data_IF_756774513245
#
_entry.id   IF_756774513245
#
_cell.length_a   1.000
_cell.length_b   1.000
_cell.length_c   1.000
_cell.angle_alpha   90.00
_cell.angle_beta   90.00
_cell.angle_gamma   90.00
#
_symmetry.space_group_name_H-M   'P 1'
#
loop_
_entity.id
_entity.type
_entity.pdbx_description
1 polymer ?
#
# COMPACT_ATOMS: atom_id res chain seq x y z
N UNK A 1 34.66 -51.45 26.91
CA UNK A 1 34.59 -51.71 25.60
C UNK A 1 33.02 -51.79 25.16
N UNK A 2 32.05 -52.27 25.69
CA UNK A 2 30.69 -52.52 25.55
C UNK A 2 29.66 -51.08 25.62
N UNK A 3 30.34 -50.06 26.18
CA UNK A 3 29.79 -48.89 26.83
C UNK A 3 29.10 -47.80 26.01
N UNK A 4 30.54 -47.78 25.09
CA UNK A 4 31.27 -46.60 24.45
C UNK A 4 30.48 -46.75 22.66
N UNK A 5 30.35 -47.94 22.15
CA UNK A 5 29.07 -48.51 21.19
C UNK A 5 28.04 -47.90 21.26
N UNK A 6 26.99 -48.10 21.94
CA UNK A 6 25.86 -47.35 22.27
C UNK A 6 25.63 -46.07 22.18
N UNK A 7 26.32 -45.63 22.62
CA UNK A 7 26.23 -43.64 22.67
C UNK A 7 26.75 -43.64 21.44
N UNK A 8 27.25 -43.78 20.29
CA UNK A 8 27.57 -43.50 19.10
C UNK A 8 26.13 -43.71 17.87
N UNK A 9 26.22 -45.16 18.67
CA UNK A 9 24.42 -45.37 17.32
C UNK A 9 23.41 -44.56 17.34
N UNK A 10 23.16 -44.06 19.28
CA UNK A 10 22.55 -42.87 18.83
C UNK A 10 22.58 -41.44 18.48
N UNK A 11 23.42 -41.13 18.61
CA UNK A 11 23.65 -39.87 18.45
C UNK A 11 24.06 -39.75 16.61
N UNK A 12 24.46 -40.70 16.04
CA UNK A 12 23.93 -41.06 14.70
C UNK A 12 22.25 -41.35 14.56
N UNK A 13 21.92 -41.66 15.00
CA UNK A 13 20.44 -41.96 14.58
C UNK A 13 19.54 -40.23 14.65
N UNK A 14 19.96 -40.00 16.05
CA UNK A 14 19.17 -38.48 16.41
C UNK A 14 19.83 -37.37 15.05
N UNK A 15 20.62 -37.36 14.66
CA UNK A 15 21.20 -36.30 13.70
C UNK A 15 20.96 -36.77 11.72
N UNK A 16 20.16 -38.09 11.88
CA UNK A 16 19.82 -38.52 11.02
C UNK A 16 18.36 -38.08 10.51
N UNK A 17 17.58 -38.40 12.04
CA UNK A 17 16.03 -37.92 12.46
C UNK A 17 16.19 -36.36 12.19
N UNK A 18 16.81 -35.88 12.59
CA UNK A 18 17.38 -33.69 12.30
C UNK A 18 17.39 -33.67 11.31
N UNK A 19 17.68 -34.04 10.14
CA UNK A 19 18.54 -33.87 8.81
C UNK A 19 17.54 -34.10 7.62
N UNK A 20 16.23 -35.44 8.07
CA UNK A 20 15.48 -35.76 7.56
C UNK A 20 13.89 -34.39 8.04
N UNK A 21 13.98 -34.65 9.05
CA UNK A 21 12.93 -33.42 9.58
C UNK A 21 13.23 -32.08 8.83
N UNK A 22 14.26 -31.64 8.69
CA UNK A 22 14.71 -30.04 7.78
C UNK A 22 14.56 -30.16 6.09
N UNK A 23 14.65 -31.37 5.82
CA UNK A 23 13.96 -31.45 4.76
C UNK A 23 12.67 -31.51 3.61
N UNK A 24 11.99 -32.36 5.09
CA UNK A 24 10.56 -32.40 4.75
C UNK A 24 10.07 -31.29 4.85
N UNK A 25 10.32 -29.88 5.58
CA UNK A 25 10.06 -28.78 6.13
C UNK A 25 10.28 -28.10 4.89
N UNK A 26 10.84 -28.19 4.19
CA UNK A 26 11.53 -27.28 2.72
C UNK A 26 10.76 -27.90 1.51
N UNK A 27 10.12 -29.19 1.40
CA UNK A 27 9.25 -29.68 0.08
C UNK A 27 8.30 -29.21 0.03
N UNK A 28 7.56 -28.39 1.43
CA UNK A 28 5.64 -28.31 1.33
C UNK A 28 5.21 -27.26 0.32
N UNK A 29 5.66 -26.57 -0.05
CA UNK A 29 5.66 -25.21 -0.42
C UNK A 29 5.15 -25.40 -2.18
N UNK A 30 5.96 -26.03 -2.63
CA UNK A 30 5.75 -26.29 -4.26
C UNK A 30 4.74 -27.58 -4.47
N UNK A 31 4.55 -28.21 -3.16
CA UNK A 31 3.13 -29.39 -3.59
C UNK A 31 1.91 -28.73 -3.25
N UNK A 32 1.91 -27.43 -3.33
CA UNK A 32 0.66 -26.65 -3.08
C UNK A 32 0.00 -26.55 -4.81
N UNK A 33 -1.37 -26.52 -4.90
CA UNK A 33 -1.95 -26.66 -5.94
C UNK A 33 -1.46 -24.80 -6.24
N UNK A 34 -1.03 -25.08 -7.69
CA UNK A 34 -0.75 -23.60 -8.53
C UNK A 34 -1.94 -22.40 -8.19
N UNK A 35 -1.38 -20.98 -8.13
CA UNK A 35 -2.72 -19.99 -8.05
C UNK A 35 -2.53 -19.58 -9.21
N UNK A 36 -2.08 -20.02 -10.40
CA UNK A 36 -2.56 -19.68 -11.57
C UNK A 36 -1.94 -20.56 -12.73
N UNK A 37 -2.67 -21.09 -14.08
CA UNK A 37 -1.58 -21.86 -14.64
C UNK A 37 -0.44 -21.46 -15.29
N UNK A 38 0.75 -22.14 -14.90
CA UNK A 38 2.08 -21.76 -15.67
C UNK A 38 3.13 -21.15 -14.29
N UNK A 39 2.06 -20.88 -13.21
CA UNK A 39 3.20 -20.66 -12.11
C UNK A 39 4.49 -21.50 -11.99
N UNK A 40 4.23 -22.92 -11.68
CA UNK A 40 5.71 -23.54 -11.45
C UNK A 40 6.86 -23.24 -12.51
N UNK A 41 6.52 -23.03 -14.04
CA UNK A 41 7.31 -22.75 -14.74
C UNK A 41 8.01 -21.38 -15.14
N UNK A 42 6.81 -20.71 -14.47
CA UNK A 42 7.28 -19.27 -14.14
C UNK A 42 8.54 -19.20 -13.15
N UNK A 43 7.83 -19.62 -11.84
CA UNK A 43 9.18 -19.46 -10.42
C UNK A 43 10.51 -20.37 -11.07
N UNK A 44 10.48 -21.51 -11.70
CA UNK A 44 11.99 -21.85 -12.03
C UNK A 44 12.94 -21.08 -13.10
N UNK A 45 11.96 -20.47 -13.97
CA UNK A 45 12.41 -19.02 -14.15
C UNK A 45 13.03 -18.02 -13.45
N UNK A 46 11.95 -17.79 -12.55
CA UNK A 46 12.43 -16.49 -11.23
C UNK A 46 13.39 -16.87 -10.42
N UNK A 47 13.90 -17.90 -10.02
CA UNK A 47 14.70 -18.69 -9.42
C UNK A 47 16.50 -18.12 -9.90
N UNK A 48 16.19 -18.57 -11.16
CA UNK A 48 17.79 -17.93 -11.92
C UNK A 48 17.97 -16.86 -11.89
N UNK A 49 17.42 -15.78 -11.49
CA UNK A 49 16.74 -14.10 -11.27
C UNK A 49 17.59 -13.99 -10.05
N UNK A 50 16.81 -15.08 -9.45
CA UNK A 50 17.28 -14.85 -7.56
C UNK A 50 16.45 -13.74 -7.04
N UNK A 51 15.60 -12.46 -7.45
CA UNK A 51 15.27 -11.82 -7.15
C UNK A 51 14.00 -11.08 -7.33
N UNK A 52 13.02 -9.99 -6.60
CA UNK A 52 12.73 -8.91 -7.37
C UNK A 52 12.39 -7.68 -6.86
N UNK A 53 13.05 -6.78 -7.72
CA UNK A 53 12.96 -5.36 -7.00
C UNK A 53 11.63 -5.11 -7.27
N UNK A 54 10.45 -4.62 -6.24
CA UNK A 54 9.55 -3.77 -6.06
C UNK A 54 9.98 -2.33 -5.52
N UNK A 55 9.58 -0.95 -6.54
CA UNK A 55 9.94 0.35 -5.67
C UNK A 55 8.65 0.76 -5.35
N UNK A 56 8.81 1.56 -4.29
CA UNK A 56 7.63 2.02 -3.68
C UNK A 56 6.38 0.72 -2.66
N UNK A 57 7.28 0.04 -2.19
CA UNK A 57 6.74 -0.92 -1.30
C UNK A 57 6.97 -0.76 0.01
N UNK A 58 6.46 -1.17 1.37
CA UNK A 58 7.55 -1.02 2.28
C UNK A 58 6.34 -1.60 3.34
N UNK A 59 7.32 -2.51 4.01
CA UNK A 59 6.57 -3.08 5.08
C UNK A 59 5.73 -2.55 6.34
N UNK A 60 5.70 -1.37 6.47
CA UNK A 60 4.87 -1.20 7.14
C UNK A 60 3.49 -0.14 7.33
N UNK A 61 2.98 0.05 6.07
CA UNK A 61 1.58 0.17 5.24
C UNK A 61 0.98 -1.00 4.43
N UNK A 62 -0.39 -0.83 4.38
CA UNK A 62 -1.21 -1.88 2.93
C UNK A 62 -0.92 -2.96 3.58
N UNK A 63 -0.22 -3.23 4.56
CA UNK A 63 -0.06 -5.09 4.39
C UNK A 63 1.00 -5.90 3.55
N UNK A 64 2.08 -4.78 3.11
CA UNK A 64 3.13 -5.54 2.37
C UNK A 64 3.96 -6.25 3.12
N UNK A 65 4.21 -6.34 4.31
CA UNK A 65 4.96 -7.08 5.35
C UNK A 65 4.49 -8.52 5.21
N UNK A 66 3.20 -8.76 5.23
CA UNK A 66 2.64 -9.94 5.27
C UNK A 66 2.41 -10.39 3.95
N UNK A 67 2.48 -9.58 2.56
CA UNK A 67 2.42 -10.25 1.07
C UNK A 67 4.27 -10.38 1.21
N UNK A 68 5.14 -9.45 1.89
CA UNK A 68 5.89 -10.43 1.52
C UNK A 68 6.23 -11.73 2.18
N UNK A 69 5.97 -11.43 3.58
CA UNK A 69 6.49 -13.29 4.06
C UNK A 69 5.46 -13.91 3.59
N UNK A 70 4.29 -13.90 3.27
CA UNK A 70 3.77 -15.16 2.21
C UNK A 70 4.22 -15.53 0.52
N UNK A 71 4.95 -14.46 -0.13
CA UNK A 71 5.44 -14.60 -1.10
C UNK A 71 7.37 -15.36 -0.80
N UNK A 72 7.61 -15.11 0.09
CA UNK A 72 9.10 -15.42 1.13
C UNK A 72 8.69 -17.08 1.15
N UNK A 73 8.02 -17.28 1.64
CA UNK A 73 7.73 -18.54 2.09
C UNK A 73 6.97 -19.77 0.90
N UNK A 74 6.24 -19.17 -0.04
CA UNK A 74 5.83 -19.72 -1.21
C UNK A 74 7.01 -20.10 -2.03
N UNK A 75 7.79 -18.64 -2.44
CA UNK A 75 9.09 -18.74 -3.06
C UNK A 75 10.06 -18.38 -2.67
N UNK A 76 10.56 -19.93 -1.68
CA UNK A 76 11.73 -19.15 -1.17
C UNK A 76 13.59 -19.15 -1.70
N UNK A 77 13.45 -19.33 -3.21
CA UNK A 77 14.56 -19.20 -3.87
C UNK A 77 14.76 -17.55 -4.77
N UNK A 78 13.83 -16.69 -4.32
CA UNK A 78 13.07 -15.39 -4.94
C UNK A 78 13.27 -14.33 -3.91
N UNK A 79 14.03 -13.35 -3.89
CA UNK A 79 14.45 -12.72 -2.31
C UNK A 79 13.58 -11.02 -2.92
N UNK A 80 12.94 -10.53 -2.15
CA UNK A 80 12.14 -9.31 -2.32
C UNK A 80 12.79 -8.23 -1.88
N UNK A 81 13.72 -7.18 -3.04
CA UNK A 81 14.11 -5.88 -2.85
C UNK A 81 13.06 -4.85 -3.01
N UNK A 82 13.45 -3.64 -1.75
CA UNK A 82 11.86 -2.70 -1.97
C UNK A 82 12.34 -1.70 -1.58
N UNK A 83 11.59 0.09 -1.92
CA UNK A 83 12.00 1.05 -1.71
C UNK A 83 10.41 1.61 -1.14
N UNK A 84 10.65 2.41 -0.45
CA UNK A 84 9.80 3.10 -0.06
C UNK A 84 10.00 5.03 -0.22
N UNK A 85 9.78 5.64 -1.37
CA UNK A 85 10.17 6.77 -2.11
C UNK A 85 9.32 7.88 -2.35
N UNK A 86 7.84 7.62 -1.99
CA UNK A 86 6.91 8.08 -3.12
C UNK A 86 6.11 7.90 -4.18
N UNK A 87 5.23 7.63 -4.32
CA UNK A 87 4.46 7.24 -5.74
C UNK A 87 4.95 8.41 -6.92
N UNK A 88 4.93 9.86 -6.43
CA UNK A 88 5.48 11.04 -7.36
C UNK A 88 7.07 10.59 -7.73
N UNK A 89 7.60 10.04 -6.87
CA UNK A 89 9.26 9.98 -6.78
C UNK A 89 10.12 8.97 -7.42
N UNK A 90 8.90 7.90 -7.50
CA UNK A 90 8.79 6.34 -8.14
C UNK A 90 9.02 6.64 -9.35
N UNK A 91 8.29 7.40 -10.30
CA UNK A 91 7.87 7.60 -11.44
C UNK A 91 8.88 8.40 -12.24
N UNK A 92 9.70 9.53 -11.29
CA UNK A 92 10.83 10.39 -11.75
C UNK A 92 11.93 9.46 -11.58
N UNK A 93 12.19 8.40 -10.86
CA UNK A 93 13.14 7.17 -10.65
C UNK A 93 13.14 6.61 -11.25
N UNK A 94 12.36 5.94 -12.59
CA UNK A 94 12.03 5.14 -13.09
C UNK A 94 12.43 6.12 -14.45
N UNK A 95 12.16 7.26 -14.95
CA UNK A 95 12.20 7.59 -15.91
C UNK A 95 13.96 8.02 -15.90
N UNK A 96 14.51 8.73 -14.90
CA UNK A 96 15.75 8.81 -14.68
C UNK A 96 16.74 7.63 -15.31
N UNK A 97 16.37 6.18 -14.59
CA UNK A 97 16.87 5.25 -14.86
C UNK A 97 16.30 4.33 -16.04
N UNK A 98 15.71 4.89 -17.08
CA UNK A 98 14.78 4.40 -18.14
C UNK A 98 16.19 3.95 -19.05
N UNK A 99 17.16 3.32 -19.28
CA UNK A 99 18.52 2.81 -20.25
C UNK A 99 19.26 1.94 -19.29
N UNK A 100 18.65 2.11 -17.93
CA UNK A 100 19.02 0.70 -17.21
C UNK A 100 18.02 0.72 -15.97
N UNK A 101 17.37 0.38 -16.38
CA UNK A 101 16.07 -0.04 -15.47
C UNK A 101 16.66 -0.42 -13.62
N UNK A 102 16.23 0.08 -12.51
CA UNK A 102 16.77 -0.17 -11.24
C UNK A 102 15.70 -1.04 -10.91
N UNK A 103 14.59 -1.47 -11.14
CA UNK A 103 13.18 -2.14 -10.53
C UNK A 103 13.02 -2.83 -11.24
N UNK A 104 11.93 -4.19 -11.28
CA UNK A 104 11.24 -4.98 -11.96
C UNK A 104 9.65 -4.60 -11.49
N UNK A 105 9.05 -3.90 -10.74
CA UNK A 105 7.78 -3.38 -10.59
C UNK A 105 7.59 -2.33 -9.81
N UNK A 106 6.92 -1.66 -9.92
CA UNK A 106 6.51 -0.30 -9.26
C UNK A 106 5.39 -0.07 -8.88
N UNK A 107 4.47 0.35 -7.67
CA UNK A 107 3.69 0.40 -7.36
C UNK A 107 3.54 1.87 -6.94
N UNK A 108 1.98 2.64 -6.92
CA UNK A 108 1.82 3.61 -7.01
C UNK A 108 0.08 4.03 -6.57
N UNK A 109 0.32 5.26 -6.15
CA UNK A 109 -1.31 5.69 -6.32
C UNK A 109 -2.13 5.34 -8.26
N UNK A 110 -2.41 5.07 -8.59
CA UNK A 110 -3.16 4.69 -10.14
C UNK A 110 -2.82 5.91 -11.23
N UNK A 111 -2.63 7.71 -10.12
CA UNK A 111 -2.65 8.46 -11.03
C UNK A 111 -1.01 8.95 -11.75
N UNK A 112 -0.42 8.10 -10.72
CA UNK A 112 0.91 7.99 -10.97
C UNK A 112 1.33 7.17 -11.89
N UNK A 113 0.42 5.77 -11.94
CA UNK A 113 0.90 5.01 -13.02
C UNK A 113 0.35 5.19 -14.44
N UNK A 114 -0.41 6.72 -14.73
CA UNK A 114 -1.19 7.01 -16.09
C UNK A 114 0.45 7.72 -16.92
N UNK A 115 1.18 8.60 -15.49
CA UNK A 115 2.45 8.58 -16.21
C UNK A 115 3.48 8.14 -16.81
N UNK A 116 3.57 6.87 -15.57
CA UNK A 116 4.71 5.95 -15.84
C UNK A 116 4.39 5.33 -17.46
N UNK A 117 2.93 4.93 -17.45
CA UNK A 117 2.68 4.66 -18.88
C UNK A 117 3.19 5.52 -20.35
N UNK A 118 2.57 7.02 -19.54
CA UNK A 118 2.56 7.99 -20.76
C UNK A 118 4.16 7.88 -21.21
N UNK A 119 5.21 7.85 -20.04
CA UNK A 119 6.58 8.03 -20.34
C UNK A 119 7.31 6.79 -20.80
N UNK A 120 6.47 5.32 -20.88
CA UNK A 120 6.91 4.11 -21.12
C UNK A 120 8.19 4.23 -20.94
N UNK A 121 8.07 4.02 -19.39
CA UNK A 121 9.03 3.19 -18.51
C UNK A 121 8.30 1.90 -17.57
N UNK A 122 7.23 1.93 -18.29
CA UNK A 122 6.39 0.63 -17.52
C UNK A 122 6.01 -0.71 -19.06
N UNK A 123 6.13 -1.91 -18.87
CA UNK A 123 5.99 -2.85 -19.61
C UNK A 123 4.11 -3.07 -19.64
N UNK A 124 3.44 -3.60 -20.78
CA UNK A 124 2.87 -4.60 -21.15
C UNK A 124 2.65 -5.49 -20.30
N UNK A 125 1.70 -6.04 -19.28
CA UNK A 125 1.66 -7.39 -18.44
C UNK A 125 0.07 -7.58 -17.88
N UNK A 126 -0.27 -8.52 -17.92
CA UNK A 126 -1.55 -9.02 -17.55
C UNK A 126 -2.02 -10.35 -16.56
N UNK A 127 -1.42 -10.04 -15.53
CA UNK A 127 -1.34 -10.95 -14.48
C UNK A 127 -2.80 -12.05 -14.20
N UNK A 128 -2.94 -12.77 -13.55
CA UNK A 128 -4.26 -13.24 -13.31
C UNK A 128 -5.20 -12.14 -12.18
N UNK A 129 -6.40 -12.78 -12.30
CA UNK A 129 -7.38 -11.58 -12.34
C UNK A 129 -7.12 -10.43 -13.17
N UNK A 130 -6.53 -10.41 -14.18
CA UNK A 130 -6.25 -8.58 -14.69
C UNK A 130 -7.97 -8.70 -15.29
N UNK A 131 -8.00 -9.19 -16.02
CA UNK A 131 -9.82 -9.42 -17.13
C UNK A 131 -11.08 -9.23 -15.89
N UNK A 132 -11.25 -9.94 -14.33
CA UNK A 132 -11.72 -9.82 -13.50
C UNK A 132 -11.66 -7.94 -12.87
N UNK A 133 -11.25 -7.38 -13.00
CA UNK A 133 -10.97 -6.01 -13.08
C UNK A 133 -11.72 -5.16 -13.83
N UNK A 134 -12.37 -3.94 -13.09
CA UNK A 134 -13.11 -3.29 -14.05
C UNK A 134 -12.73 -2.23 -15.10
N UNK A 135 -13.07 -1.80 -15.95
CA UNK A 135 -12.09 -1.46 -17.21
C UNK A 135 -11.02 0.06 -16.55
N UNK A 136 -11.68 0.42 -15.50
CA UNK A 136 -11.29 1.88 -15.22
C UNK A 136 -10.22 1.74 -14.07
N UNK A 137 -9.85 0.33 -13.72
CA UNK A 137 -9.22 0.05 -12.78
C UNK A 137 -7.68 -0.85 -13.41
N UNK A 138 -7.62 -0.64 -14.78
CA UNK A 138 -6.79 -1.33 -15.41
C UNK A 138 -6.32 -0.30 -16.71
N UNK A 139 -4.96 -0.21 -17.40
CA UNK A 139 -4.84 -0.09 -18.72
C UNK A 139 -5.20 -0.92 -19.68
N UNK A 140 -5.47 -0.54 -20.77
CA UNK A 140 -6.27 -1.81 -21.68
C UNK A 140 -5.13 -2.68 -21.99
N UNK A 141 -3.74 -2.39 -22.57
CA UNK A 141 -2.87 -2.62 -22.63
C UNK A 141 -1.98 -3.87 -21.50
N UNK A 142 -2.46 -3.24 -20.62
CA UNK A 142 -1.85 -4.04 -18.83
C UNK A 142 -0.53 -3.20 -18.33
N UNK A 143 -0.16 -1.86 -19.04
CA UNK A 143 1.07 -1.12 -18.61
C UNK A 143 0.83 -1.24 -17.14
N UNK A 144 -0.44 -0.54 -16.41
CA UNK A 144 -0.65 -0.95 -15.13
C UNK A 144 -1.92 -1.50 -14.83
N UNK A 145 -2.75 -2.13 -14.05
CA UNK A 145 -3.44 -2.42 -13.15
C UNK A 145 -3.84 -2.10 -11.29
N UNK A 146 -4.73 -2.15 -11.02
CA UNK A 146 -4.92 -1.64 -9.90
C UNK A 146 -4.85 -2.84 -8.96
N UNK A 147 -4.26 -3.02 -7.29
CA UNK A 147 -4.71 -4.24 -6.61
C UNK A 147 -5.13 -3.91 -5.16
N UNK A 148 -5.45 -2.70 -5.15
CA UNK A 148 -6.37 -2.62 -3.82
C UNK A 148 -6.49 -0.95 -4.45
N UNK A 149 -7.60 -1.24 -3.52
CA UNK A 149 -8.01 0.42 -2.53
C UNK A 149 -7.70 1.10 -0.84
N UNK A 150 -7.67 2.64 -1.05
CA UNK A 150 -7.40 2.72 0.60
C UNK A 150 -8.42 3.94 0.39
N UNK A 151 -8.79 4.20 1.93
CA UNK A 151 -10.00 4.95 2.43
C UNK A 151 -9.39 5.93 2.95
N UNK A 152 -9.41 7.22 3.02
CA UNK A 152 -8.75 8.33 3.91
C UNK A 152 -10.12 7.97 4.92
N UNK A 153 -9.24 8.62 6.08
CA UNK A 153 -9.78 8.69 7.52
C UNK A 153 -9.05 9.68 8.62
N UNK A 154 -9.62 9.98 9.45
CA UNK A 154 -8.74 10.05 10.45
C UNK A 154 -8.20 9.47 11.29
N UNK A 155 -7.00 9.26 11.45
CA UNK A 155 -6.07 8.45 12.58
C UNK A 155 -5.92 9.16 13.83
N UNK A 156 -6.40 8.71 15.00
CA UNK A 156 -6.60 9.55 16.19
C UNK A 156 -5.90 8.62 17.21
N UNK A 157 -5.41 9.24 17.91
CA UNK A 157 -4.83 8.65 19.20
C UNK A 157 -5.17 9.76 20.94
N UNK A 158 -6.59 8.58 21.04
CA UNK A 158 -7.17 9.07 22.41
C UNK A 158 -6.84 9.48 23.24
N UNK A 159 -5.57 8.93 23.56
CA UNK A 159 -4.90 9.61 24.83
C UNK A 159 -4.60 11.06 24.57
N UNK A 160 -4.14 11.02 23.65
CA UNK A 160 -3.47 12.54 23.43
C UNK A 160 -4.75 14.29 23.07
N UNK A 161 -5.76 12.96 21.98
CA UNK A 161 -7.16 13.69 21.66
C UNK A 161 -8.08 13.81 22.23
N UNK A 162 -8.80 14.26 23.07
CA UNK A 162 -9.97 13.49 23.90
C UNK A 162 -11.65 13.85 23.16
N UNK A 163 -11.37 14.67 22.50
CA UNK A 163 -12.97 15.14 21.55
C UNK A 163 -12.23 14.36 20.02
N UNK A 164 -12.64 13.53 19.76
CA UNK A 164 -12.40 13.07 18.50
C UNK A 164 -13.05 13.48 17.02
N UNK A 165 -12.05 14.27 16.10
CA UNK A 165 -13.11 14.93 15.22
C UNK A 165 -13.85 14.13 14.78
N UNK A 166 -14.74 14.19 13.48
CA UNK A 166 -15.64 13.72 13.06
C UNK A 166 -16.08 14.49 11.84
N UNK A 167 -15.39 15.32 12.02
CA UNK A 167 -15.61 16.06 10.16
C UNK A 167 -14.47 16.67 9.90
N UNK A 168 -14.61 16.99 8.86
CA UNK A 168 -12.79 18.28 7.88
C UNK A 168 -13.31 19.77 8.88
N UNK A 169 -14.50 19.99 8.68
CA UNK A 169 -14.59 21.23 9.76
C UNK A 169 -14.39 21.47 11.15
N UNK A 170 -14.52 20.03 11.95
CA UNK A 170 -14.37 20.14 13.28
C UNK A 170 -12.24 20.35 13.22
N UNK A 171 -11.49 19.57 12.49
CA UNK A 171 -10.28 19.93 12.20
C UNK A 171 -9.91 21.42 12.09
N UNK A 172 -10.86 22.13 12.05
CA UNK A 172 -10.43 23.83 12.29
C UNK A 172 -10.40 24.40 13.46
N UNK A 173 -10.94 23.41 14.38
CA UNK A 173 -11.36 24.37 15.57
C UNK A 173 -9.98 24.60 16.56
N UNK A 174 -9.75 25.25 17.84
CA UNK A 174 -8.61 25.53 18.15
C UNK A 174 -8.14 24.55 19.17
N UNK A 175 -9.17 24.12 19.39
CA UNK A 175 -8.50 22.64 20.25
C UNK A 175 -7.75 21.66 19.41
N UNK A 176 -8.07 21.66 18.38
CA UNK A 176 -6.49 21.10 17.32
C UNK A 176 -4.97 22.00 17.40
N UNK A 177 -4.96 23.07 17.91
CA UNK A 177 -3.56 23.78 17.72
C UNK A 177 -2.75 22.01 17.55
N UNK A 178 -2.02 22.69 16.34
CA UNK A 178 -0.80 21.11 16.62
C UNK A 178 -0.54 20.03 16.78
N UNK A 179 -1.55 19.57 16.36
CA UNK A 179 -2.06 17.96 16.23
C UNK A 179 -2.21 17.59 15.26
N UNK A 180 -2.31 17.90 13.56
CA UNK A 180 -2.60 17.34 13.08
C UNK A 180 -1.08 16.69 12.41
N UNK A 181 -1.18 15.70 11.71
CA UNK A 181 -0.24 15.07 10.58
C UNK A 181 -0.54 14.77 9.43
N UNK A 182 -0.62 15.26 8.35
CA UNK A 182 -0.91 14.36 7.22
C UNK A 182 0.59 14.52 5.70
N UNK A 183 0.56 13.59 4.93
CA UNK A 183 1.69 13.64 3.77
C UNK A 183 1.32 14.74 2.54
N UNK A 184 2.93 14.91 2.39
CA UNK A 184 2.94 15.82 1.24
C UNK A 184 2.16 15.43 0.06
N UNK A 185 1.54 16.37 -0.50
CA UNK A 185 0.50 15.65 -1.83
C UNK A 185 1.70 15.98 -3.53
N UNK A 186 2.68 16.90 -3.10
CA UNK A 186 3.36 16.88 -4.06
C UNK A 186 4.21 15.61 -4.35
N UNK A 187 4.53 14.49 -3.19
CA UNK A 187 5.79 13.82 -3.29
C UNK A 187 4.61 12.37 -3.50
N UNK A 188 3.46 12.67 -2.41
CA UNK A 188 2.88 11.31 -1.93
C UNK A 188 1.73 11.25 -2.99
N UNK A 189 1.45 9.98 -2.79
CA UNK A 189 0.08 9.66 -3.31
C UNK A 189 -1.06 9.54 -2.42
N UNK A 190 -0.46 9.29 -0.96
CA UNK A 190 -1.69 9.84 0.13
C UNK A 190 -1.86 11.33 0.55
N UNK A 191 -0.95 12.06 0.14
CA UNK A 191 -1.20 13.72 0.27
C UNK A 191 -2.14 14.34 -0.92
N UNK A 192 -2.04 13.47 -2.22
CA UNK A 192 -2.97 13.97 -3.12
C UNK A 192 -4.24 13.43 -2.79
N UNK A 193 -4.35 11.94 -2.13
CA UNK A 193 -5.62 11.63 -2.04
C UNK A 193 -6.63 12.04 -1.30
N UNK A 194 -5.70 12.34 -0.21
CA UNK A 194 -5.96 13.89 0.88
C UNK A 194 -6.47 14.96 0.52
N UNK A 195 -5.84 16.00 -0.37
CA UNK A 195 -6.07 17.30 -0.94
C UNK A 195 -7.79 17.01 -1.54
N UNK A 196 -8.04 15.80 -2.38
CA UNK A 196 -9.51 15.40 -3.14
C UNK A 196 -10.27 14.78 -1.73
N UNK A 197 -9.88 14.03 -0.95
CA UNK A 197 -11.14 13.67 0.11
C UNK A 197 -11.65 15.31 0.71
N UNK A 198 -10.65 16.33 1.48
CA UNK A 198 -10.58 17.52 1.99
C UNK A 198 -11.47 18.31 1.07
N UNK A 199 -11.20 17.95 -0.67
CA UNK A 199 -12.13 19.05 -1.34
C UNK A 199 -13.57 18.22 -1.51
N UNK A 200 -13.73 17.13 -1.14
CA UNK A 200 -15.11 16.68 -1.42
C UNK A 200 -16.08 17.01 -0.30
N UNK A 201 -15.39 16.81 1.28
CA UNK A 201 -15.93 17.25 2.24
C UNK A 201 -15.95 18.78 2.48
N UNK A 202 -15.53 19.67 1.25
CA UNK A 202 -15.62 20.92 0.92
C UNK A 202 -16.98 21.55 0.51
N UNK A 203 -17.39 20.40 -0.29
CA UNK A 203 -18.24 20.47 -1.62
C UNK A 203 -17.64 20.68 -2.96
N UNK A 204 -16.48 20.55 -3.21
CA UNK A 204 -15.88 20.50 -4.56
C UNK A 204 -16.01 19.38 -4.90
N UNK A 205 -15.66 19.38 -6.29
CA UNK A 205 -15.44 18.14 -7.18
C UNK A 205 -14.03 17.77 -7.86
N UNK A 206 -13.99 17.01 -8.61
CA UNK A 206 -12.58 16.91 -9.26
C UNK A 206 -12.00 17.42 -10.23
N UNK A 207 -13.28 18.55 -10.83
CA UNK A 207 -12.94 19.88 -11.27
C UNK A 207 -12.57 20.89 -10.98
N UNK A 208 -13.51 20.88 -9.75
CA UNK A 208 -13.36 22.38 -8.98
C UNK A 208 -12.92 21.91 -7.86
N UNK A 209 -11.47 22.21 -7.63
CA UNK A 209 -10.74 21.97 -6.17
C UNK A 209 -10.42 22.99 -5.40
N UNK A 210 -11.03 24.40 -5.88
CA UNK A 210 -10.97 25.40 -5.00
C UNK A 210 -11.55 25.23 -3.88
N UNK A 211 -12.73 25.06 -3.50
CA UNK A 211 -13.03 24.62 -2.10
C UNK A 211 -11.75 23.72 -0.87
N UNK A 212 -11.59 22.88 -1.46
CA UNK A 212 -10.18 22.24 -0.84
C UNK A 212 -8.96 23.16 -0.47
N UNK A 213 -8.45 23.85 -1.42
CA UNK A 213 -7.42 24.89 -1.51
C UNK A 213 -7.71 26.00 -0.45
N UNK A 214 -9.14 26.24 -0.45
CA UNK A 214 -9.43 27.15 0.57
C UNK A 214 -9.25 26.54 1.61
N UNK A 215 -9.86 25.30 1.81
CA UNK A 215 -9.56 24.67 3.36
C UNK A 215 -8.93 24.50 3.87
N UNK A 216 -7.38 23.55 2.90
CA UNK A 216 -6.35 24.00 3.51
C UNK A 216 -5.36 25.40 3.55
N UNK A 217 -5.85 26.03 2.93
CA UNK A 217 -5.38 27.75 3.50
C UNK A 217 -6.02 28.11 5.03
N UNK A 218 -7.12 27.92 5.44
CA UNK A 218 -7.61 27.76 7.02
C UNK A 218 -7.44 27.02 7.66
N UNK A 219 -6.73 25.56 7.56
CA UNK A 219 -5.93 24.76 8.14
C UNK A 219 -4.96 24.93 8.76
N UNK A 220 -3.84 25.82 7.41
CA UNK A 220 -2.05 26.24 8.06
C UNK A 220 -2.55 27.41 8.90
N UNK A 221 -3.19 28.13 8.63
CA UNK A 221 -3.90 29.73 8.84
C UNK A 221 -3.99 29.35 10.59
N UNK A 222 -5.17 28.02 11.07
CA UNK A 222 -5.48 28.08 12.23
C UNK A 222 -4.44 27.54 13.42
N UNK A 223 -2.96 27.46 12.88
CA UNK A 223 -2.16 26.80 13.61
C UNK A 223 -2.31 25.34 13.56
N UNK A 224 -3.34 24.17 13.31
CA UNK A 224 -3.63 23.08 13.57
C UNK A 224 -2.63 21.96 13.26
N UNK A 225 -1.88 22.37 11.83
CA UNK A 225 -1.21 21.68 11.79
C UNK A 225 0.41 21.42 12.58
N UNK A 226 0.64 20.27 12.79
CA UNK A 226 1.88 20.05 13.12
C UNK A 226 3.08 19.59 12.51
N UNK A 227 2.64 18.67 11.32
CA UNK A 227 3.92 18.91 10.46
C UNK A 227 3.46 18.18 9.00
N UNK A 228 3.89 18.72 7.99
CA UNK A 228 3.63 17.57 6.84
C UNK A 228 4.30 17.10 6.11
N UNK A 229 4.45 15.90 5.78
CA UNK A 229 5.69 14.77 5.74
C UNK A 229 5.73 14.03 4.53
N UNK A 230 7.15 13.78 4.09
CA UNK A 230 7.25 13.20 2.85
C UNK A 230 7.24 11.85 3.11
N UNK A 231 7.33 10.86 4.18
CA UNK A 231 6.90 9.40 4.41
C UNK A 231 6.40 8.97 5.14
N UNK A 232 5.12 7.65 5.50
CA UNK A 232 4.29 7.43 6.30
C UNK A 232 5.24 7.51 7.77
N UNK A 233 4.62 8.38 8.83
CA UNK A 233 5.07 8.35 10.51
C UNK A 233 4.32 6.91 11.09
N UNK A 234 3.99 6.26 10.28
CA UNK A 234 3.47 5.10 11.30
C UNK A 234 3.63 4.82 12.72
N UNK A 235 5.30 4.14 12.46
CA UNK A 235 6.17 4.00 13.69
C UNK A 235 5.96 5.37 14.62
N UNK A 236 5.91 6.49 14.33
CA UNK A 236 5.65 7.61 15.11
C UNK A 236 4.12 8.09 15.47
N UNK A 237 3.22 7.36 15.08
CA UNK A 237 1.78 6.88 15.71
C UNK A 237 1.81 6.07 16.40
N UNK A 238 2.08 4.86 16.15
CA UNK A 238 2.14 3.91 17.24
C UNK A 238 2.97 3.89 18.37
N UNK A 239 4.22 4.68 19.11
CA UNK A 239 4.90 5.26 19.69
C UNK A 239 4.10 6.44 20.69
N UNK A 240 2.85 6.92 19.91
CA UNK A 240 2.31 7.96 20.66
C UNK A 240 2.84 9.29 20.33
N UNK A 241 3.31 9.74 19.01
CA UNK A 241 4.10 11.04 18.84
C UNK A 241 3.26 11.54 18.07
N UNK A 242 2.19 11.17 17.45
CA UNK A 242 1.10 12.03 16.72
C UNK A 242 -0.44 11.97 17.01
N UNK A 243 -1.27 12.92 17.39
CA UNK A 243 -2.30 13.26 18.08
C UNK A 243 -3.31 12.67 16.99
N UNK A 244 -3.20 13.52 15.87
CA UNK A 244 -4.22 13.22 14.59
C UNK A 244 -3.35 13.16 13.30
N UNK A 245 -3.57 12.13 12.77
CA UNK A 245 -2.87 11.87 11.63
C UNK A 245 -4.18 11.62 10.23
N UNK A 246 -3.66 12.00 9.32
CA UNK A 246 -4.86 12.25 8.53
C UNK A 246 -3.96 11.20 7.23
N UNK A 247 -4.97 10.00 7.01
CA UNK A 247 -4.21 8.90 6.43
C UNK A 247 -5.16 8.16 5.87
N UNK A 248 -5.06 6.49 5.68
CA UNK A 248 -5.68 5.22 5.35
C UNK A 248 -6.62 4.83 6.42
N UNK A 249 -8.11 4.47 6.18
CA UNK A 249 -8.23 3.52 7.35
C UNK A 249 -7.80 2.39 7.70
N UNK A 250 -6.98 1.64 6.88
CA UNK A 250 -6.39 0.64 6.74
C UNK A 250 -4.99 0.79 8.01
N UNK A 251 -4.39 2.10 8.19
CA UNK A 251 -3.54 1.99 9.08
C UNK A 251 -4.06 2.51 10.39
N UNK A 252 -5.03 2.92 10.69
CA UNK A 252 -5.47 3.47 12.39
C UNK A 252 -6.15 2.14 12.11
N UNK A 253 -6.73 1.24 11.51
CA UNK A 253 -7.78 -0.01 12.01
C UNK A 253 -6.11 -1.38 12.37
N UNK A 254 -5.03 -1.16 11.17
CA UNK A 254 -4.05 -2.18 11.73
C UNK A 254 -3.31 -1.72 13.07
N UNK A 255 -3.03 -0.49 13.57
CA UNK A 255 -2.54 0.19 14.75
C UNK A 255 -3.77 -0.52 15.89
N UNK A 256 -4.65 -0.16 15.94
CA UNK A 256 -6.46 -0.80 16.96
C UNK A 256 -5.92 -2.34 16.59
N UNK A 257 -5.93 -2.86 15.35
CA UNK A 257 -6.38 -4.24 16.33
C UNK A 257 -5.43 -5.30 15.56
N UNK A 258 -4.30 -5.11 15.08
CA UNK A 258 -3.43 -5.82 14.55
C UNK A 258 -2.32 -5.64 15.80
N UNK A 259 -1.71 -4.27 16.01
CA UNK A 259 -0.81 -3.60 16.80
C UNK A 259 -1.11 -3.43 18.34
N UNK A 260 -2.16 -3.68 18.27
CA UNK A 260 -3.09 -4.09 19.45
C UNK A 260 -3.37 -2.68 20.59
N UNK A 261 -3.43 -1.69 19.64
CA UNK A 261 -3.26 -0.41 20.56
C UNK A 261 -4.66 -0.48 21.08
N UNK A 262 -5.58 -1.02 20.44
CA UNK A 262 -7.18 -0.91 21.07
C UNK A 262 -7.89 0.29 21.07
N UNK A 263 -8.68 1.05 21.73
CA UNK A 263 -9.34 2.40 22.15
C UNK A 263 -8.14 3.38 22.42
N UNK A 264 -7.02 2.99 22.35
CA UNK A 264 -6.43 4.18 22.51
C UNK A 264 -5.86 4.74 20.88
N UNK A 265 -6.59 4.08 19.99
CA UNK A 265 -7.32 4.30 18.49
C UNK A 265 -7.96 4.70 18.20
N UNK A 266 -8.92 5.66 17.64
CA UNK A 266 -10.37 5.78 16.57
C UNK A 266 -9.69 6.13 15.54
N UNK A 267 -10.45 5.39 14.47
CA UNK A 267 -10.95 5.85 13.20
C UNK A 267 -11.94 6.29 12.55
N UNK A 268 -11.78 7.42 12.08
CA UNK A 268 -13.09 8.44 11.51
C UNK A 268 -13.11 8.41 10.30
N UNK A 269 -14.24 7.84 9.29
CA UNK A 269 -14.26 8.58 7.97
C UNK A 269 -14.69 9.71 8.06
N UNK A 270 -14.55 11.13 7.72
CA UNK A 270 -15.18 12.14 7.96
C UNK A 270 -16.15 12.15 7.08
N UNK A 271 -17.63 12.71 8.29
CA UNK A 271 -18.77 12.55 7.51
C UNK A 271 -19.56 13.49 6.39
N UNK A 272 -18.76 14.18 6.05
CA UNK A 272 -19.37 15.56 4.66
C UNK A 272 -19.11 14.42 3.82
N UNK A 273 -17.80 13.91 3.52
CA UNK A 273 -17.27 12.96 2.43
C UNK A 273 -15.74 12.81 2.44
N UNK A 274 -15.42 11.47 1.87
CA UNK A 274 -14.01 11.28 2.07
C UNK A 274 -13.80 10.58 0.54
N UNK A 275 -12.55 10.19 0.02
CA UNK A 275 -12.15 9.90 -0.75
C UNK A 275 -11.28 8.21 -0.45
N UNK A 276 -12.08 6.86 -1.62
CA UNK A 276 -11.42 5.69 -1.79
C UNK A 276 -10.45 6.12 -2.85
N UNK A 277 -9.01 5.64 -2.83
CA UNK A 277 -7.77 5.73 -3.86
C UNK A 277 -7.86 4.87 -4.43
N UNK A 278 -7.81 3.94 -5.90
CA UNK A 278 -7.01 3.21 -6.51
C UNK A 278 -5.78 3.08 -6.07
N UNK A 279 -5.04 2.21 -6.16
CA UNK A 279 -3.29 1.94 -6.01
C UNK A 279 -3.34 0.85 -7.39
N UNK A 280 -2.44 1.25 -8.55
CA UNK A 280 -1.43 0.35 -9.21
C UNK A 280 -0.46 -0.04 -8.98
N UNK A 281 -0.10 -1.30 -9.37
CA UNK A 281 1.09 -1.84 -9.78
C UNK A 281 1.42 -1.79 -11.03
N UNK A 282 3.01 -1.52 -11.65
CA UNK A 282 3.49 -2.26 -13.21
C UNK A 282 4.31 -3.19 -13.10
N UNK A 283 4.38 -3.53 -14.36
CA UNK A 283 5.89 -4.41 -14.41
C UNK A 283 6.85 -3.04 -15.13
N UNK A 284 8.04 -3.05 -14.81
CA UNK A 284 8.91 -2.22 -15.13
C UNK A 284 9.36 -2.39 -16.93
N UNK A 285 9.88 -1.62 -18.05
CA UNK A 285 10.05 -1.75 -18.89
C UNK A 285 11.36 -2.25 -18.91
N UNK A 286 12.29 -3.32 -19.44
CA UNK A 286 13.41 -4.00 -19.58
C UNK A 286 13.96 -4.33 -17.93
N UNK A 287 13.28 -4.13 -16.83
CA UNK A 287 13.33 -4.27 -15.52
C UNK A 287 14.34 -5.67 -15.60
N UNK A 288 15.49 -5.45 -14.47
CA UNK A 288 16.86 -6.65 -14.84
C UNK A 288 15.87 -8.11 -14.62
N UNK A 289 15.09 -8.46 -13.55
CA UNK A 289 14.56 -9.61 -13.31
C UNK A 289 13.14 -9.77 -13.92
N UNK A 290 12.87 -10.04 -15.43
CA UNK A 290 11.62 -10.10 -15.78
C UNK A 290 10.21 -10.93 -14.94
N UNK A 291 11.07 -12.29 -14.85
CA UNK A 291 10.86 -13.27 -14.36
C UNK A 291 10.09 -12.73 -13.33
N UNK A 292 10.87 -12.65 -12.25
CA UNK A 292 10.68 -12.70 -10.77
C UNK A 292 9.49 -11.30 -10.59
N UNK A 293 9.35 -10.15 -11.35
CA UNK A 293 8.33 -9.40 -11.43
C UNK A 293 7.60 -10.08 -12.24
N UNK A 294 6.90 -10.81 -12.89
CA UNK A 294 6.06 -11.21 -13.68
C UNK A 294 5.40 -12.02 -12.17
N UNK A 295 6.11 -13.10 -11.84
CA UNK A 295 5.84 -14.09 -10.29
C UNK A 295 5.56 -12.68 -9.35
N UNK A 296 5.82 -11.84 -9.07
CA UNK A 296 5.38 -11.15 -7.75
C UNK A 296 4.34 -10.19 -8.50
N UNK A 297 3.87 -9.95 -9.39
CA UNK A 297 2.67 -9.25 -9.60
C UNK A 297 1.57 -10.91 -10.00
N UNK A 298 1.70 -11.62 -10.80
CA UNK A 298 0.69 -12.65 -10.46
C UNK A 298 0.35 -13.11 -8.75
N UNK A 299 1.54 -13.51 -8.12
CA UNK A 299 0.70 -13.42 -7.02
C UNK A 299 0.30 -12.43 -5.85
N UNK A 300 0.53 -11.48 -6.10
CA UNK A 300 -0.44 -9.99 -5.37
C UNK A 300 -1.41 -10.08 -6.01
N UNK A 301 -2.06 -10.25 -7.21
CA UNK A 301 -2.99 -10.51 -7.80
C UNK A 301 -3.58 -11.61 -8.06
N UNK A 302 -3.27 -12.80 -7.26
CA UNK A 302 -4.12 -13.94 -6.56
C UNK A 302 -5.01 -13.94 -5.75
N UNK A 303 -6.07 -14.65 -5.87
CA UNK A 303 -7.39 -14.82 -4.95
C UNK A 303 -6.44 -15.39 -3.69
N UNK A 304 -5.15 -15.91 -3.38
CA UNK A 304 -4.25 -15.70 -2.12
C UNK A 304 -3.93 -13.95 -1.76
N UNK A 305 -2.97 -13.73 -2.94
CA UNK A 305 -2.37 -11.97 -2.45
C UNK A 305 -3.76 -11.29 -2.00
N UNK A 306 -4.82 -11.04 -2.34
CA UNK A 306 -5.95 -10.32 -2.74
C UNK A 306 -6.17 -10.45 -1.23
N UNK A 307 -6.53 -11.34 -1.21
CA UNK A 307 -6.74 -12.14 0.49
C UNK A 307 -6.11 -11.43 1.50
N UNK A 308 -4.74 -11.66 1.36
CA UNK A 308 -3.79 -10.97 2.47
C UNK A 308 -3.72 -9.81 2.70
N UNK A 309 -4.05 -8.74 1.21
CA UNK A 309 -4.39 -8.14 1.65
C UNK A 309 -6.09 -7.28 2.37
N UNK A 310 -6.70 -8.07 2.52
CA UNK A 310 -8.18 -7.72 3.01
C UNK A 310 -7.67 -8.29 4.33
N UNK A 311 -6.28 -8.70 4.72
CA UNK A 311 -6.55 -9.55 6.17
C UNK A 311 -5.83 -8.43 6.87
N UNK A 312 -5.19 -7.36 6.32
CA UNK A 312 -4.41 -5.91 6.86
C UNK A 312 -5.44 -4.70 6.67
N UNK A 313 -6.64 -5.29 6.14
CA UNK A 313 -7.90 -3.90 6.31
C UNK A 313 -7.57 -3.29 4.97
N UNK A 314 -7.02 -3.68 4.12
CA UNK A 314 -6.69 -3.34 2.28
C UNK A 314 -7.75 -4.19 2.32
N UNK A 315 -8.92 -3.03 1.14
CA UNK A 315 -9.82 -3.50 0.25
C UNK A 315 -9.66 -4.09 -1.06
N UNK A 316 -9.34 -5.08 -1.50
CA UNK A 316 -8.96 -5.71 -2.79
C UNK A 316 -9.73 -5.38 -3.97
N UNK A 317 -8.85 -4.93 -4.93
CA UNK A 317 -9.21 -4.55 -6.20
C UNK A 317 -10.18 -5.48 -7.07
N UNK A 318 -9.68 -6.85 -6.55
CA UNK A 318 -10.62 -7.99 -7.65
C UNK A 318 -11.83 -8.50 -6.80
N UNK A 319 -12.90 -8.54 -7.49
CA UNK A 319 -13.96 -8.63 -7.81
C UNK A 319 -14.37 -10.08 -6.91
N UNK A 320 -15.13 -10.21 -5.98
CA UNK A 320 -15.44 -11.47 -5.50
C UNK A 320 -14.38 -11.83 -4.52
N UNK A 321 -13.25 -11.37 -4.35
CA UNK A 321 -12.26 -11.71 -2.91
C UNK A 321 -13.42 -11.29 -1.34
N UNK A 322 -13.56 -12.79 -1.21
CA UNK A 322 -14.30 -12.42 -0.04
C UNK A 322 -13.49 -11.84 1.41
N UNK A 323 -13.79 -11.01 2.33
CA UNK A 323 -12.89 -10.12 3.06
C UNK A 323 -13.24 -11.44 3.94
N UNK A 324 -12.44 -11.27 5.17
CA UNK A 324 -12.33 -12.44 6.22
C UNK A 324 -13.66 -11.75 7.58
N UNK A 325 -14.37 -12.76 7.62
CA UNK A 325 -14.90 -11.99 8.86
C UNK A 325 -14.87 -11.32 9.91
N UNK A 326 -13.62 -11.44 10.56
CA UNK A 326 -12.88 -10.70 11.53
C UNK A 326 -12.39 -9.39 11.14
N UNK A 327 -12.17 -9.08 9.85
CA UNK A 327 -11.92 -8.16 9.33
C UNK A 327 -13.41 -7.63 8.15
N UNK A 328 -14.22 -7.69 8.46
CA UNK A 328 -15.23 -7.16 7.59
C UNK A 328 -16.32 -6.54 8.15
N UNK A 329 -16.08 -6.94 9.45
CA UNK A 329 -17.10 -6.16 11.09
C UNK A 329 -16.51 -5.45 11.59
N UNK A 330 -15.14 -4.99 11.33
CA UNK A 330 -14.43 -3.85 11.63
C UNK A 330 -14.00 -2.56 10.76
N UNK A 331 -14.55 -3.16 8.90
CA UNK A 331 -14.24 -1.54 8.40
C UNK A 331 -15.91 -1.42 8.06
N UNK A 332 -15.40 0.12 8.93
CA UNK A 332 -16.62 0.94 8.41
C UNK A 332 -17.98 0.92 7.64
N UNK A 333 -19.34 1.40 7.42
CA UNK A 333 -19.83 1.41 6.17
C UNK A 333 -20.05 3.17 5.79
N UNK A 334 -19.17 3.17 4.91
CA UNK A 334 -18.83 4.62 4.05
C UNK A 334 -19.68 4.88 3.44
N UNK A 335 -20.84 5.14 3.03
CA UNK A 335 -21.52 5.67 2.01
C UNK A 335 -21.09 6.96 1.38
N UNK A 336 -20.90 8.11 2.30
CA UNK A 336 -20.03 9.14 1.69
C UNK A 336 -18.69 9.33 1.09
N UNK A 337 -18.01 7.94 1.08
CA UNK A 337 -16.95 7.82 0.36
C UNK A 337 -16.64 7.64 -1.00
N UNK A 338 -16.11 9.04 -1.70
CA UNK A 338 -16.03 9.00 -3.10
C UNK A 338 -15.06 8.47 -3.80
N UNK A 339 -15.45 7.50 -4.77
CA UNK A 339 -14.06 6.92 -5.68
C UNK A 339 -13.18 8.09 -6.51
N UNK A 340 -11.99 7.95 -6.71
CA UNK A 340 -11.63 8.52 -7.59
C UNK A 340 -11.52 8.61 -9.03
N UNK A 341 -11.82 9.43 -9.86
CA UNK A 341 -11.65 9.21 -11.20
C UNK A 341 -10.17 8.99 -12.03
N UNK A 342 -9.56 8.11 -11.83
CA UNK A 342 -8.05 8.22 -11.87
C UNK A 342 -7.26 9.30 -12.85
N UNK A 343 -7.73 8.90 -13.98
CA UNK A 343 -7.35 9.99 -15.64
C UNK A 343 -7.48 11.65 -14.87
N UNK A 344 -9.00 12.00 -14.03
CA UNK A 344 -8.68 13.09 -13.83
C UNK A 344 -8.14 13.42 -12.69
N UNK A 345 -7.86 12.49 -11.70
CA UNK A 345 -6.49 12.71 -10.67
C UNK A 345 -4.91 12.83 -11.76
N UNK A 346 -4.70 12.24 -12.48
CA UNK A 346 -3.38 12.29 -13.00
C UNK A 346 -3.53 14.12 -13.86
N UNK A 347 -4.74 14.04 -14.65
CA UNK A 347 -5.03 15.54 -15.33
C UNK A 347 -4.56 16.50 -14.25
N UNK A 348 -4.75 16.41 -13.01
CA UNK A 348 -5.52 17.55 -12.25
C UNK A 348 -4.24 17.82 -10.76
N UNK A 349 -3.05 16.69 -11.53
CA UNK A 349 -1.85 16.86 -10.00
C UNK A 349 -1.13 18.03 -9.90
N UNK A 350 -0.83 18.73 -11.16
CA UNK A 350 -0.09 19.94 -11.02
C UNK A 350 -1.41 21.15 -10.35
N UNK A 351 -2.52 20.86 -10.75
CA UNK A 351 -3.42 22.08 -10.10
C UNK A 351 -3.23 21.55 -8.60
N UNK A 352 -3.59 20.50 -8.30
CA UNK A 352 -3.27 20.41 -6.55
C UNK A 352 -1.93 20.60 -6.27
N UNK A 353 -0.89 20.28 -6.99
CA UNK A 353 0.43 20.47 -6.31
C UNK A 353 0.87 22.04 -5.93
N UNK A 354 0.57 22.86 -7.15
CA UNK A 354 0.35 24.57 -6.96
C UNK A 354 -0.24 24.69 -6.28
N UNK A 355 -1.69 24.61 -5.73
CA UNK A 355 -2.85 25.07 -4.91
C UNK A 355 -2.52 24.87 -3.61
N UNK A 356 -2.01 23.31 -3.26
CA UNK A 356 -1.42 23.21 -1.93
C UNK A 356 -0.28 23.89 -1.50
N UNK A 357 0.64 24.07 -2.12
CA UNK A 357 2.30 25.13 -1.87
C UNK A 357 1.51 26.39 -1.50
N UNK A 358 0.61 27.04 -2.62
CA UNK A 358 0.25 28.34 -2.18
C UNK A 358 -0.80 28.39 -0.62
N UNK A 359 -1.79 27.42 -0.55
CA UNK A 359 -2.35 27.32 0.32
C UNK A 359 -1.71 27.16 1.81
N UNK A 360 -0.26 26.09 1.56
CA UNK A 360 0.43 26.11 2.80
C UNK A 360 1.61 26.95 2.84
N UNK A 361 1.63 27.65 2.36
CA UNK A 361 3.40 28.44 2.55
C UNK A 361 4.29 27.75 2.09
N UNK A 362 4.48 26.81 1.65
CA UNK A 362 5.44 25.76 0.92
C UNK A 362 5.93 26.26 -0.47
N UNK A 363 7.23 26.37 -0.45
CA UNK A 363 8.28 26.82 -1.06
C UNK A 363 8.56 25.07 -1.94
#
# INVERSE_FOLDING_TARGET
MRTALRSFVQIAAALAVSLFAAAAAAQTVLDSPELYAGEKALYEAAKKEGMVVSFETGPTWANWAAEFAAFKKRYPEVEIVYNDIGSGATVVALDKARNRPQADTAYYFAASAIDAAAKNVVAPFKPVNFDKLTPVFRDADGKWFTIHTLTVAFVVNTKLVKNVPQSWADLLKPEYKNTIVYLDPRSTGVGQVVAFAANFGMGGDMNNLQPGLDYFTKLHQSGNVLRVLGTTPYAQFVKGEIPIWISYENDGLKAKYTDGLGDAVAVVIPKEASAAAPYAISLVEKGPNPNAGKLWLNFIMSDMGQGIFAQGFVRPSVPGVKLPDNVADKLPAAPQVRPLDVKTAAAKKADVDKGWAAASGSK
#
